data_IF_803301980913
#
_entry.id   IF_803301980913
#
_cell.length_a   1.000
_cell.length_b   1.000
_cell.length_c   1.000
_cell.angle_alpha   90.00
_cell.angle_beta   90.00
_cell.angle_gamma   90.00
#
_symmetry.space_group_name_H-M   'P 1'
#
loop_
_entity.id
_entity.type
_entity.pdbx_description
1 polymer ?
#
# COMPACT_ATOMS: atom_id res chain seq x y z
N UNK A 1 -1.27 75.95 43.71
CA UNK A 1 -2.29 74.90 43.66
C UNK A 1 -1.76 74.17 41.91
N UNK A 2 -0.74 73.65 42.43
CA UNK A 2 -0.45 72.74 40.56
C UNK A 2 -1.34 71.64 40.28
N UNK A 3 -1.31 71.88 38.96
CA UNK A 3 -1.55 71.03 37.65
C UNK A 3 -0.23 70.26 36.86
N UNK A 4 0.01 69.50 37.43
CA UNK A 4 0.76 68.94 36.45
C UNK A 4 0.30 68.18 35.33
N UNK A 5 0.85 68.07 34.08
CA UNK A 5 0.32 67.75 32.97
C UNK A 5 1.01 66.40 32.77
N UNK A 6 0.37 65.52 32.06
CA UNK A 6 0.81 64.04 32.18
C UNK A 6 1.27 64.18 29.96
N UNK A 7 1.62 64.03 29.82
CA UNK A 7 2.02 63.69 28.29
C UNK A 7 2.22 62.12 28.25
N UNK A 8 1.68 61.47 27.41
CA UNK A 8 2.20 60.03 27.18
C UNK A 8 3.33 59.87 26.11
N UNK A 9 4.33 59.67 26.18
CA UNK A 9 5.45 59.38 25.28
C UNK A 9 5.01 58.32 24.05
N UNK A 10 4.26 58.72 23.06
CA UNK A 10 4.30 58.01 21.74
C UNK A 10 5.46 57.21 21.68
N UNK A 11 5.77 55.64 21.15
CA UNK A 11 6.56 54.65 21.13
C UNK A 11 6.97 54.72 20.11
N UNK A 12 7.85 55.20 19.55
CA UNK A 12 8.53 55.11 17.98
C UNK A 12 8.93 54.27 17.04
N UNK A 13 8.28 53.06 17.95
CA UNK A 13 8.72 51.73 17.15
C UNK A 13 8.12 50.93 16.42
N UNK A 14 6.82 51.08 16.05
CA UNK A 14 5.95 50.20 14.95
C UNK A 14 6.73 50.43 13.80
N UNK A 15 6.42 51.40 13.15
CA UNK A 15 6.88 52.04 11.56
C UNK A 15 8.34 50.91 11.18
N UNK A 16 9.12 51.24 11.84
CA UNK A 16 10.61 49.86 10.78
C UNK A 16 10.03 48.32 11.06
N UNK A 17 8.76 47.64 11.69
CA UNK A 17 8.25 46.72 11.25
C UNK A 17 7.40 46.68 10.37
N UNK A 18 6.97 47.20 10.21
CA UNK A 18 5.99 47.82 8.93
C UNK A 18 6.31 47.53 7.53
N UNK A 19 7.81 48.04 7.30
CA UNK A 19 8.41 48.33 6.15
C UNK A 19 8.92 47.28 6.03
N UNK A 20 9.78 46.05 6.96
CA UNK A 20 9.58 44.93 6.81
C UNK A 20 8.88 43.99 6.32
N UNK A 21 7.50 44.18 7.02
CA UNK A 21 6.76 43.11 6.71
C UNK A 21 6.28 43.17 5.42
N UNK A 22 6.45 44.77 5.02
CA UNK A 22 5.87 45.09 3.52
C UNK A 22 7.13 44.70 2.26
N UNK A 23 7.67 44.89 2.61
CA UNK A 23 8.78 44.54 1.60
C UNK A 23 9.24 42.78 1.45
N UNK A 24 8.94 41.96 2.64
CA UNK A 24 9.10 40.05 2.31
C UNK A 24 7.73 40.11 1.86
N UNK A 25 6.37 40.51 1.67
CA UNK A 25 5.04 40.25 1.18
C UNK A 25 4.82 40.46 -0.32
N UNK A 26 6.18 41.98 -0.74
CA UNK A 26 6.01 42.03 -2.04
C UNK A 26 7.23 41.01 -2.78
N UNK A 27 8.35 40.23 -1.50
CA UNK A 27 9.26 39.32 -2.53
C UNK A 27 8.14 37.74 -2.59
N UNK A 28 7.43 37.70 -2.24
CA UNK A 28 6.44 36.38 -1.88
C UNK A 28 5.73 37.19 -3.02
N UNK A 29 4.92 37.67 -3.18
CA UNK A 29 4.14 37.56 -4.84
C UNK A 29 4.97 38.12 -5.78
N UNK A 30 6.10 38.18 -5.71
CA UNK A 30 7.15 38.31 -7.39
C UNK A 30 7.30 36.78 -7.53
N UNK A 31 7.90 36.17 -6.58
CA UNK A 31 8.02 34.76 -6.93
C UNK A 31 7.25 33.69 -7.01
N UNK A 32 5.93 33.95 -6.97
CA UNK A 32 4.84 32.98 -7.46
C UNK A 32 4.51 33.48 -8.66
N UNK A 33 4.53 34.96 -8.84
CA UNK A 33 4.38 35.39 -10.69
C UNK A 33 5.35 34.99 -11.60
N UNK A 34 6.87 34.44 -11.21
CA UNK A 34 7.54 33.82 -11.95
C UNK A 34 7.47 32.88 -12.70
N UNK A 35 7.13 31.68 -11.44
CA UNK A 35 6.46 29.93 -11.25
C UNK A 35 5.39 30.25 -12.58
N UNK A 36 4.42 31.16 -12.61
CA UNK A 36 3.42 31.02 -13.28
C UNK A 36 3.75 31.07 -15.04
N UNK A 37 4.72 32.55 -15.26
CA UNK A 37 5.15 32.75 -16.30
C UNK A 37 5.99 31.65 -17.12
N UNK A 38 6.45 30.45 -16.23
CA UNK A 38 7.08 29.59 -17.21
C UNK A 38 6.38 28.48 -17.68
N UNK A 39 5.42 28.31 -16.41
CA UNK A 39 4.50 27.49 -17.04
C UNK A 39 3.33 27.50 -18.18
N UNK A 40 3.35 28.77 -18.38
CA UNK A 40 2.66 29.09 -19.56
C UNK A 40 3.47 28.80 -20.87
N UNK A 41 4.26 29.11 -20.44
CA UNK A 41 5.70 29.21 -21.55
C UNK A 41 5.95 27.93 -22.44
N UNK A 42 6.10 26.53 -20.98
CA UNK A 42 5.89 25.47 -21.34
C UNK A 42 4.50 25.01 -22.25
N UNK A 43 3.67 24.95 -21.67
CA UNK A 43 2.05 24.58 -22.29
C UNK A 43 1.96 25.00 -23.78
N UNK A 44 2.32 26.71 -24.13
CA UNK A 44 2.17 26.73 -25.73
C UNK A 44 3.18 26.11 -26.94
N UNK A 45 4.52 25.67 -25.78
CA UNK A 45 5.25 24.98 -26.37
C UNK A 45 4.74 24.01 -27.15
N UNK A 46 4.21 22.85 -25.71
CA UNK A 46 3.36 21.97 -26.26
C UNK A 46 2.87 21.88 -27.13
N UNK A 47 1.53 22.87 -27.24
CA UNK A 47 0.76 23.24 -28.13
C UNK A 47 1.32 23.55 -29.40
N UNK A 48 2.09 23.95 -29.62
CA UNK A 48 2.95 24.34 -30.95
C UNK A 48 3.94 23.15 -31.95
N UNK A 49 4.45 21.91 -30.61
CA UNK A 49 4.58 21.01 -31.44
C UNK A 49 3.53 19.98 -31.78
N UNK A 50 2.14 20.03 -30.54
CA UNK A 50 1.36 19.03 -31.66
C UNK A 50 0.88 20.27 -32.86
N UNK A 51 0.61 20.83 -33.03
CA UNK A 51 0.72 21.40 -34.22
C UNK A 51 1.46 20.93 -35.52
N UNK A 52 2.75 21.31 -35.07
CA UNK A 52 3.94 20.80 -36.04
C UNK A 52 3.77 19.64 -36.58
N UNK A 53 3.69 18.96 -35.13
CA UNK A 53 3.69 17.29 -35.81
C UNK A 53 1.96 17.01 -36.69
N UNK A 54 1.29 17.29 -36.49
CA UNK A 54 -0.05 17.32 -37.26
C UNK A 54 0.59 17.77 -38.49
N UNK A 55 1.18 19.23 -38.37
CA UNK A 55 1.70 19.55 -40.09
C UNK A 55 2.70 18.73 -40.72
N UNK A 56 3.34 18.11 -40.31
CA UNK A 56 4.19 16.87 -40.80
C UNK A 56 3.89 15.60 -40.73
N UNK A 57 2.95 15.51 -40.81
CA UNK A 57 2.71 13.76 -40.86
C UNK A 57 1.08 14.09 -41.92
N UNK A 58 1.13 12.96 -42.59
CA UNK A 58 0.14 13.42 -43.89
C UNK A 58 -1.58 11.56 -43.66
N UNK A 59 -1.58 12.20 -43.38
CA UNK A 59 -3.10 10.97 -43.29
C UNK A 59 -3.59 10.93 -44.07
N UNK A 60 -4.22 9.19 -44.44
CA UNK A 60 -4.98 8.58 -45.74
C UNK A 60 -6.01 9.60 -45.48
N UNK A 61 -6.74 9.65 -46.88
CA UNK A 61 -8.09 10.66 -46.53
C UNK A 61 -8.13 12.06 -46.30
N UNK A 62 -6.88 12.87 -46.47
CA UNK A 62 -6.82 14.15 -45.76
C UNK A 62 -7.48 15.00 -46.28
N UNK A 63 -7.60 14.95 -47.83
CA UNK A 63 -8.60 16.02 -48.87
C UNK A 63 -9.80 16.14 -48.10
N UNK A 64 -10.29 14.69 -47.78
CA UNK A 64 -11.69 14.57 -47.27
C UNK A 64 -12.33 15.13 -46.07
N UNK A 65 -11.40 16.07 -45.10
CA UNK A 65 -11.64 16.28 -43.68
C UNK A 65 -12.14 17.93 -44.06
N UNK A 66 -13.51 17.99 -43.12
CA UNK A 66 -13.96 19.15 -42.51
C UNK A 66 -13.69 20.01 -41.77
N UNK A 67 -13.02 19.37 -40.98
CA UNK A 67 -12.03 20.18 -39.47
C UNK A 67 -10.95 19.27 -39.24
N UNK A 68 -9.93 19.39 -38.72
CA UNK A 68 -9.08 19.11 -38.23
C UNK A 68 -8.83 18.47 -36.65
N UNK A 69 -9.18 17.31 -36.14
CA UNK A 69 -9.52 17.24 -34.75
C UNK A 69 -8.52 16.80 -33.66
N UNK A 70 -8.54 17.74 -32.92
CA UNK A 70 -7.17 17.47 -31.99
C UNK A 70 -8.34 16.92 -30.32
N UNK A 71 -8.08 16.18 -29.88
CA UNK A 71 -8.76 15.66 -28.32
C UNK A 71 -6.77 15.82 -27.62
N UNK A 72 -7.34 16.30 -26.39
CA UNK A 72 -6.52 16.15 -25.11
C UNK A 72 -7.22 15.77 -24.35
N UNK A 73 -6.34 14.48 -23.88
CA UNK A 73 -7.05 13.54 -23.02
C UNK A 73 -6.54 13.64 -21.28
N UNK A 74 -7.88 14.68 -20.55
CA UNK A 74 -7.69 14.58 -19.28
C UNK A 74 -8.79 15.06 -18.73
N UNK A 75 -8.94 14.49 -17.59
CA UNK A 75 -10.23 14.40 -16.77
C UNK A 75 -10.91 15.98 -16.68
N UNK A 76 -9.85 17.07 -16.88
CA UNK A 76 -9.87 17.98 -16.35
C UNK A 76 -9.75 19.59 -17.57
N UNK A 77 -10.03 20.03 -18.21
CA UNK A 77 -9.49 21.49 -18.42
C UNK A 77 -7.96 21.85 -18.35
N UNK A 78 -6.79 21.50 -19.01
CA UNK A 78 -5.69 21.69 -18.80
C UNK A 78 -5.01 22.77 -19.59
N UNK A 79 -3.76 23.39 -18.91
CA UNK A 79 -3.16 24.60 -19.58
C UNK A 79 -3.31 24.70 -21.39
N UNK A 80 -2.62 23.29 -21.18
CA UNK A 80 -2.39 22.78 -23.05
C UNK A 80 -3.58 22.87 -23.35
N UNK A 81 -4.87 22.53 -23.29
CA UNK A 81 -5.89 22.45 -24.11
C UNK A 81 -6.40 23.81 -24.03
N UNK A 82 -5.66 25.27 -23.29
CA UNK A 82 -6.41 26.30 -23.36
C UNK A 82 -5.46 26.77 -24.72
N UNK A 83 -4.18 26.59 -24.12
CA UNK A 83 -2.95 27.05 -25.53
C UNK A 83 -3.88 26.46 -26.98
N UNK A 84 -3.80 24.87 -26.93
CA UNK A 84 -4.18 24.55 -28.31
C UNK A 84 -5.90 25.39 -28.93
N UNK A 85 -7.11 25.54 -28.09
CA UNK A 85 -7.46 26.61 -28.62
C UNK A 85 -7.27 27.67 -28.85
N UNK A 86 -6.01 28.42 -28.42
CA UNK A 86 -6.05 30.01 -28.53
C UNK A 86 -5.54 29.58 -30.02
N UNK A 87 -4.59 28.37 -30.38
CA UNK A 87 -4.04 28.22 -32.06
C UNK A 87 -4.66 28.04 -32.37
N UNK A 88 -5.74 27.25 -32.42
CA UNK A 88 -6.85 27.04 -33.10
C UNK A 88 -7.68 27.91 -34.01
N UNK A 89 -7.80 29.40 -32.96
CA UNK A 89 -8.45 30.71 -33.64
C UNK A 89 -7.42 31.41 -34.35
N UNK A 90 -6.27 30.93 -34.33
CA UNK A 90 -5.51 31.81 -35.33
C UNK A 90 -4.56 31.17 -36.54
N UNK A 91 -5.20 29.95 -36.54
CA UNK A 91 -4.13 28.95 -37.22
C UNK A 91 -5.21 28.16 -38.26
N UNK A 92 -5.11 27.76 -39.62
CA UNK A 92 -5.51 26.42 -39.76
C UNK A 92 -4.19 25.12 -39.83
N UNK A 93 -5.07 24.58 -39.98
CA UNK A 93 -3.76 23.11 -40.12
C UNK A 93 -4.47 22.27 -42.01
N UNK A 94 -3.45 22.22 -42.79
CA UNK A 94 -3.41 21.78 -44.18
C UNK A 94 -4.59 22.80 -44.73
N UNK A 95 -5.14 23.60 -44.49
CA UNK A 95 -6.16 24.77 -45.20
C UNK A 95 -7.34 24.09 -44.26
N UNK A 96 -7.21 23.18 -43.24
CA UNK A 96 -8.53 22.89 -42.77
C UNK A 96 -8.79 23.82 -41.60
N UNK A 97 -9.97 24.07 -40.76
CA UNK A 97 -9.83 24.39 -39.06
C UNK A 97 -9.22 23.59 -38.47
N UNK A 98 -8.97 24.05 -37.03
CA UNK A 98 -8.97 23.27 -36.21
C UNK A 98 -10.15 23.03 -35.25
N UNK A 99 -10.21 21.90 -34.56
CA UNK A 99 -11.32 22.11 -33.28
C UNK A 99 -10.84 21.34 -32.42
N UNK A 100 -11.08 21.86 -31.29
CA UNK A 100 -10.31 20.91 -29.86
C UNK A 100 -11.43 20.57 -29.15
N UNK A 101 -11.15 19.44 -28.79
CA UNK A 101 -11.87 18.96 -27.82
C UNK A 101 -11.17 18.61 -26.39
N UNK A 102 -11.80 18.35 -25.40
CA UNK A 102 -11.20 17.53 -23.85
C UNK A 102 -11.97 16.24 -23.75
N UNK A 103 -11.28 15.24 -23.85
CA UNK A 103 -12.38 13.75 -23.32
C UNK A 103 -11.25 13.07 -22.38
N UNK A 104 -11.72 12.48 -21.83
CA UNK A 104 -11.72 11.54 -20.50
C UNK A 104 -12.08 9.78 -20.98
N UNK A 105 -12.08 9.60 -22.07
CA UNK A 105 -12.76 8.28 -22.39
C UNK A 105 -12.48 7.88 -23.62
N UNK A 106 -11.64 6.48 -23.75
CA UNK A 106 -11.15 6.16 -25.04
C UNK A 106 -12.11 5.59 -25.92
N UNK A 107 -13.48 5.40 -25.70
CA UNK A 107 -14.60 5.95 -26.49
C UNK A 107 -14.76 6.53 -28.02
N UNK A 108 -14.52 6.21 -28.58
CA UNK A 108 -14.43 7.19 -30.25
C UNK A 108 -13.37 8.21 -30.51
N UNK A 109 -12.62 7.35 -29.85
CA UNK A 109 -11.12 8.20 -30.28
C UNK A 109 -10.64 8.58 -32.09
N UNK A 110 -11.07 7.16 -32.76
CA UNK A 110 -11.00 7.16 -34.31
C UNK A 110 -11.44 8.13 -34.85
N UNK A 111 -12.31 9.46 -34.28
CA UNK A 111 -12.82 10.89 -34.90
C UNK A 111 -11.64 11.60 -35.22
N UNK A 112 -10.59 11.77 -34.26
CA UNK A 112 -9.79 12.74 -34.19
C UNK A 112 -8.31 12.19 -34.67
N UNK A 113 -7.66 12.99 -35.40
CA UNK A 113 -6.69 13.27 -36.20
C UNK A 113 -4.94 12.55 -34.97
N UNK A 114 -5.13 13.61 -33.91
CA UNK A 114 -4.63 13.79 -32.94
C UNK A 114 -4.95 13.58 -31.62
N UNK A 115 -4.35 12.36 -31.32
CA UNK A 115 -4.87 12.27 -29.26
C UNK A 115 -3.33 12.80 -28.65
N UNK A 116 -3.87 14.16 -27.92
CA UNK A 116 -2.49 14.38 -27.08
C UNK A 116 -3.33 13.78 -25.07
N UNK A 117 -2.20 13.05 -24.99
CA UNK A 117 -2.24 13.03 -23.56
C UNK A 117 -1.14 13.55 -22.18
N UNK A 118 -1.65 14.52 -21.65
CA UNK A 118 -0.69 15.36 -20.75
C UNK A 118 -0.18 14.54 -19.67
N UNK A 119 -0.95 13.77 -18.87
CA UNK A 119 -0.67 13.07 -17.44
C UNK A 119 -0.48 11.80 -17.75
N UNK A 120 0.57 10.81 -18.49
CA UNK A 120 1.24 9.62 -18.68
C UNK A 120 0.50 8.82 -17.65
N UNK A 121 -0.65 8.38 -17.00
CA UNK A 121 -1.00 7.28 -16.59
C UNK A 121 -0.19 6.05 -17.69
N UNK A 122 0.48 5.45 -17.10
CA UNK A 122 1.35 4.10 -17.84
C UNK A 122 -0.55 3.40 -18.45
N UNK A 123 -1.21 3.01 -17.68
CA UNK A 123 -2.72 2.42 -17.96
C UNK A 123 -3.35 2.83 -18.89
N UNK A 124 -3.52 4.63 -19.02
CA UNK A 124 -4.14 4.64 -19.79
C UNK A 124 -3.47 5.12 -21.23
N UNK A 125 -2.77 5.33 -21.37
CA UNK A 125 -1.57 5.14 -22.47
C UNK A 125 -1.76 3.79 -23.04
N UNK A 126 -1.46 2.77 -22.62
CA UNK A 126 -1.74 1.13 -22.99
C UNK A 126 -3.24 1.25 -23.69
N UNK A 127 -4.43 1.61 -23.15
CA UNK A 127 -5.58 1.62 -23.21
C UNK A 127 -6.07 2.27 -24.58
N UNK A 128 -5.15 3.11 -24.49
CA UNK A 128 -5.48 4.57 -25.75
C UNK A 128 -4.98 4.16 -26.75
N UNK A 129 -3.56 2.89 -27.21
CA UNK A 129 -3.12 2.97 -28.06
C UNK A 129 -3.83 1.77 -28.28
N UNK A 130 -4.42 0.66 -27.83
CA UNK A 130 -5.25 -0.69 -28.29
C UNK A 130 -6.27 -0.32 -28.87
N UNK A 131 -6.98 0.98 -28.30
CA UNK A 131 -8.19 1.46 -28.62
C UNK A 131 -8.18 2.41 -30.94
N UNK A 132 -6.92 2.68 -30.37
CA UNK A 132 -6.57 3.51 -31.89
C UNK A 132 -5.62 2.86 -32.69
N UNK A 133 -5.20 1.05 -32.55
CA UNK A 133 -4.67 0.77 -33.55
C UNK A 133 -5.06 -0.02 -34.50
N UNK A 134 -4.42 0.01 -36.23
CA UNK A 134 -4.93 0.63 -36.97
C UNK A 134 -6.00 1.42 -37.82
N UNK A 135 -5.84 3.00 -36.33
CA UNK A 135 -6.99 3.93 -37.39
C UNK A 135 -5.63 4.95 -37.31
N UNK A 136 -6.06 5.61 -38.03
CA UNK A 136 -4.96 6.52 -38.77
C UNK A 136 -4.78 7.79 -37.56
N UNK A 137 -4.63 7.69 -36.12
CA UNK A 137 -4.91 8.44 -35.26
C UNK A 137 -3.27 8.71 -34.34
N UNK A 138 -2.95 10.01 -34.68
CA UNK A 138 -1.16 10.11 -34.23
C UNK A 138 -1.80 10.25 -32.70
N UNK A 139 -0.70 9.74 -31.71
CA UNK A 139 -0.97 9.73 -30.20
C UNK A 139 0.20 10.60 -30.28
N UNK A 140 0.03 11.58 -29.41
CA UNK A 140 1.45 12.34 -28.78
C UNK A 140 0.97 12.09 -26.92
N UNK A 141 2.27 11.88 -26.45
CA UNK A 141 2.57 11.92 -25.21
C UNK A 141 3.39 12.66 -24.53
N UNK A 142 3.30 12.76 -23.50
CA UNK A 142 4.29 14.07 -22.28
C UNK A 142 5.29 12.99 -21.61
N UNK A 143 6.91 12.97 -21.63
CA UNK A 143 7.84 12.31 -20.51
C UNK A 143 6.72 10.91 -20.42
N UNK A 144 6.41 10.03 -21.02
CA UNK A 144 6.11 8.86 -21.30
C UNK A 144 7.67 7.69 -21.57
N UNK A 145 7.53 6.83 -20.75
CA UNK A 145 8.90 5.96 -20.77
C UNK A 145 8.64 4.66 -21.72
N UNK A 146 7.66 4.21 -21.41
CA UNK A 146 6.98 2.98 -22.54
C UNK A 146 7.57 3.52 -23.91
N UNK A 147 8.50 3.32 -24.48
CA UNK A 147 8.80 3.32 -25.93
C UNK A 147 8.17 2.39 -27.14
N UNK A 148 7.38 1.30 -26.52
CA UNK A 148 6.99 0.72 -27.67
C UNK A 148 5.45 1.47 -27.76
N UNK A 149 4.80 1.91 -26.83
CA UNK A 149 3.74 1.99 -27.34
C UNK A 149 3.42 3.71 -27.45
N UNK A 150 4.10 4.41 -27.72
CA UNK A 150 4.58 6.00 -28.37
C UNK A 150 4.53 6.32 -29.69
N UNK A 151 3.94 6.71 -30.38
CA UNK A 151 4.03 7.51 -31.59
C UNK A 151 5.28 8.67 -31.88
N UNK A 152 4.89 9.97 -30.94
CA UNK A 152 5.35 10.62 -30.79
C UNK A 152 5.63 11.12 -29.46
N UNK A 153 6.75 11.28 -29.11
CA UNK A 153 7.29 11.81 -27.16
C UNK A 153 7.69 12.51 -27.06
N UNK A 154 6.70 13.62 -26.37
CA UNK A 154 7.48 14.84 -25.63
C UNK A 154 8.18 14.84 -24.80
N UNK A 155 9.71 15.12 -24.69
CA UNK A 155 10.51 14.89 -23.45
C UNK A 155 11.37 16.05 -23.08
N UNK A 156 11.13 16.61 -21.71
CA UNK A 156 11.47 17.78 -20.55
C UNK A 156 13.04 17.76 -21.29
N UNK A 157 13.30 18.93 -21.87
CA UNK A 157 14.65 19.26 -21.79
C UNK A 157 15.36 20.42 -21.13
N UNK A 158 15.62 20.38 -19.56
CA UNK A 158 15.70 21.78 -19.02
C UNK A 158 14.34 22.18 -18.70
N UNK A 159 14.48 24.00 -17.98
CA UNK A 159 13.51 24.49 -17.72
C UNK A 159 11.93 24.34 -18.86
N UNK A 160 12.99 25.06 -19.89
CA UNK A 160 12.21 25.94 -21.24
C UNK A 160 11.79 25.37 -22.30
N UNK A 161 12.71 23.72 -22.39
CA UNK A 161 12.62 23.29 -23.61
C UNK A 161 12.38 22.07 -23.70
N UNK A 162 11.77 21.59 -24.80
CA UNK A 162 10.72 20.48 -25.11
C UNK A 162 11.71 19.90 -26.41
N UNK A 163 12.17 18.09 -26.58
CA UNK A 163 12.81 17.48 -27.50
C UNK A 163 11.71 16.44 -27.81
N UNK A 164 11.43 15.74 -28.67
CA UNK A 164 10.96 14.75 -29.07
C UNK A 164 11.07 13.51 -29.66
N UNK A 165 10.60 12.39 -29.35
CA UNK A 165 10.77 11.11 -30.06
C UNK A 165 10.07 10.91 -31.15
N UNK A 166 10.36 9.72 -31.52
CA UNK A 166 9.16 9.52 -33.09
C UNK A 166 9.32 8.08 -32.82
N UNK A 167 7.95 7.14 -33.33
CA UNK A 167 8.53 5.62 -33.15
C UNK A 167 7.85 5.65 -34.72
N UNK A 168 8.61 5.93 -35.52
CA UNK A 168 8.51 5.87 -37.00
C UNK A 168 7.53 4.93 -37.31
N UNK A 169 7.78 3.59 -37.22
CA UNK A 169 7.13 2.30 -37.09
C UNK A 169 6.08 2.34 -36.93
N UNK A 170 5.24 2.45 -34.96
CA UNK A 170 4.01 3.07 -34.65
C UNK A 170 3.24 3.82 -35.97
N UNK A 171 4.04 5.01 -36.47
CA UNK A 171 3.22 5.93 -37.39
C UNK A 171 2.57 4.96 -38.52
N UNK A 172 3.41 4.60 -38.98
CA UNK A 172 3.49 3.64 -40.30
C UNK A 172 2.06 2.58 -40.05
N UNK A 173 2.40 1.90 -39.03
CA UNK A 173 1.10 0.68 -38.49
C UNK A 173 -0.17 1.48 -38.54
N UNK A 174 -0.10 2.58 -38.09
CA UNK A 174 -1.50 3.50 -38.25
C UNK A 174 -1.75 3.94 -39.59
N UNK A 175 -1.08 3.56 -40.55
CA UNK A 175 -1.36 4.59 -41.32
C UNK A 175 -1.22 5.78 -41.89
N UNK A 176 -0.23 6.30 -41.03
CA UNK A 176 0.26 7.84 -41.30
C UNK A 176 1.69 8.06 -41.45
N UNK A 177 2.37 9.05 -42.52
CA UNK A 177 3.40 9.28 -42.77
C UNK A 177 4.00 10.30 -42.56
N UNK A 178 5.17 10.17 -41.51
CA UNK A 178 5.71 11.29 -41.31
C UNK A 178 6.64 11.73 -41.98
N UNK A 179 6.15 13.34 -42.43
CA UNK A 179 7.21 13.89 -43.41
C UNK A 179 8.93 13.85 -43.12
N UNK A 180 10.01 14.00 -43.82
CA UNK A 180 11.30 13.99 -43.21
C UNK A 180 11.23 15.51 -42.17
N UNK A 181 10.81 16.66 -42.51
CA UNK A 181 11.39 17.56 -42.13
C UNK A 181 10.73 17.93 -40.48
N UNK A 182 10.07 16.16 -39.88
CA UNK A 182 9.31 16.02 -38.51
C UNK A 182 10.90 15.58 -37.46
N UNK A 183 11.71 14.45 -38.52
CA UNK A 183 12.87 14.50 -37.80
C UNK A 183 13.82 15.55 -37.78
N UNK A 184 14.04 16.57 -39.09
CA UNK A 184 14.96 17.44 -39.50
C UNK A 184 14.96 18.54 -37.96
N UNK A 185 13.44 18.31 -37.93
CA UNK A 185 13.27 19.67 -36.92
C UNK A 185 13.33 19.57 -35.15
N UNK A 186 14.29 18.08 -34.84
CA UNK A 186 14.47 18.31 -33.59
C UNK A 186 13.76 16.90 -33.21
N UNK A 187 13.96 16.28 -33.98
CA UNK A 187 13.17 14.59 -33.62
C UNK A 187 13.94 13.79 -33.56
N UNK A 188 14.05 12.85 -32.66
CA UNK A 188 14.81 11.76 -32.24
C UNK A 188 14.58 10.20 -32.83
N UNK A 189 14.98 9.61 -33.82
CA UNK A 189 14.42 8.16 -34.11
C UNK A 189 13.88 7.00 -33.01
N UNK A 190 13.20 6.32 -32.45
CA UNK A 190 13.16 5.66 -31.60
C UNK A 190 13.88 4.60 -32.55
N UNK A 191 14.82 3.83 -32.01
CA UNK A 191 15.56 2.58 -32.17
C UNK A 191 14.65 1.48 -31.74
N UNK A 192 13.82 0.89 -32.71
CA UNK A 192 12.60 0.14 -32.63
C UNK A 192 13.51 -1.87 -32.61
N UNK A 193 14.70 -1.78 -33.80
CA UNK A 193 15.37 -3.21 -32.99
C UNK A 193 15.80 -3.05 -31.69
N UNK A 194 16.59 -2.19 -31.25
CA UNK A 194 17.05 -2.07 -29.62
C UNK A 194 15.61 -2.83 -28.84
N UNK A 195 14.39 -1.86 -28.73
CA UNK A 195 13.51 -1.89 -27.88
C UNK A 195 13.07 -3.15 -28.39
N UNK A 196 12.58 -3.83 -29.36
CA UNK A 196 12.45 -5.29 -29.41
C UNK A 196 13.44 -6.22 -28.39
N UNK A 197 14.92 -5.92 -28.34
CA UNK A 197 15.55 -6.72 -27.92
C UNK A 197 15.61 -6.65 -26.57
N UNK A 198 15.34 -5.18 -25.75
CA UNK A 198 14.76 -4.97 -24.55
C UNK A 198 13.57 -5.59 -23.77
N UNK A 199 12.67 -5.39 -24.79
CA UNK A 199 11.68 -6.20 -24.77
C UNK A 199 11.39 -7.81 -24.44
N UNK A 200 12.40 -8.45 -25.34
CA UNK A 200 13.12 -9.75 -25.25
C UNK A 200 13.20 -9.92 -24.01
N UNK A 201 14.21 -9.72 -23.65
CA UNK A 201 15.04 -9.94 -22.31
C UNK A 201 14.17 -9.77 -21.00
N UNK A 202 13.51 -8.45 -21.17
CA UNK A 202 12.46 -8.70 -19.78
C UNK A 202 11.38 -9.73 -20.04
N UNK A 203 10.96 -10.22 -21.04
CA UNK A 203 10.53 -11.25 -21.10
C UNK A 203 11.18 -12.68 -20.23
N UNK A 204 12.55 -12.74 -20.78
CA UNK A 204 13.01 -14.17 -20.02
C UNK A 204 13.23 -13.79 -18.85
N UNK A 205 13.73 -12.64 -18.35
CA UNK A 205 13.73 -12.31 -16.92
C UNK A 205 12.56 -13.02 -15.93
N UNK A 206 11.28 -11.90 -16.77
CA UNK A 206 9.96 -12.08 -15.62
C UNK A 206 9.88 -13.64 -15.73
N UNK A 207 10.20 -14.19 -16.60
CA UNK A 207 9.95 -15.66 -16.90
C UNK A 207 10.31 -16.60 -15.46
N UNK A 208 12.23 -16.08 -15.82
CA UNK A 208 12.76 -16.41 -14.34
C UNK A 208 12.22 -16.14 -13.20
N UNK A 209 11.54 -14.97 -13.02
CA UNK A 209 10.99 -14.63 -11.57
C UNK A 209 10.07 -15.34 -11.69
N UNK A 210 8.84 -15.70 -12.42
CA UNK A 210 7.68 -16.39 -12.13
C UNK A 210 7.94 -17.58 -11.88
N UNK A 211 8.85 -18.40 -12.43
CA UNK A 211 9.16 -19.95 -11.67
C UNK A 211 10.20 -20.21 -10.87
N UNK A 212 10.84 -19.12 -10.25
CA UNK A 212 11.38 -18.76 -9.05
C UNK A 212 10.00 -18.65 -7.77
N UNK A 213 9.32 -17.59 -8.57
CA UNK A 213 7.92 -17.79 -6.94
C UNK A 213 7.27 -18.89 -7.32
N UNK A 214 6.97 -19.71 -8.33
CA UNK A 214 6.44 -20.94 -8.39
C UNK A 214 7.13 -21.46 -7.62
N UNK A 215 8.25 -21.86 -7.49
CA UNK A 215 9.21 -22.83 -6.93
C UNK A 215 9.13 -21.90 -4.93
N UNK A 216 8.86 -21.32 -4.46
CA UNK A 216 8.52 -20.76 -3.05
C UNK A 216 7.57 -21.00 -2.83
N UNK A 217 6.63 -21.06 -3.69
CA UNK A 217 4.65 -21.12 -3.21
C UNK A 217 5.12 -22.62 -3.38
N UNK A 218 5.50 -23.85 -3.73
CA UNK A 218 5.34 -24.92 -3.73
C UNK A 218 6.13 -25.68 -2.37
N UNK A 219 6.88 -24.74 -1.92
CA UNK A 219 8.26 -24.97 -0.71
C UNK A 219 6.90 -24.42 0.50
N UNK A 220 6.62 -23.24 0.49
CA UNK A 220 5.69 -22.92 1.28
C UNK A 220 4.69 -23.32 1.19
N UNK A 221 3.98 -24.26 0.32
CA UNK A 221 2.49 -25.24 0.20
C UNK A 221 2.57 -26.38 1.52
N UNK A 222 4.14 -26.67 0.89
CA UNK A 222 4.46 -28.27 1.43
C UNK A 222 4.52 -27.89 3.27
N UNK A 223 5.55 -26.79 3.54
CA UNK A 223 5.65 -26.35 4.75
C UNK A 223 4.48 -26.45 5.86
N UNK A 224 3.41 -25.58 4.75
CA UNK A 224 1.90 -24.88 5.88
C UNK A 224 1.81 -26.54 5.99
N UNK A 225 1.15 -27.68 5.27
CA UNK A 225 0.78 -28.71 5.24
C UNK A 225 1.69 -29.86 6.27
N UNK A 226 3.01 -29.72 6.33
CA UNK A 226 3.55 -30.46 7.21
C UNK A 226 3.41 -29.83 8.66
N UNK A 227 3.33 -28.29 8.72
CA UNK A 227 2.57 -27.66 9.98
C UNK A 227 1.23 -27.78 10.57
N UNK A 228 0.45 -28.30 9.39
CA UNK A 228 -0.96 -28.50 10.05
C UNK A 228 -0.99 -29.89 10.54
N UNK A 229 -0.39 -30.71 9.94
CA UNK A 229 0.02 -32.55 10.50
C UNK A 229 0.82 -32.52 11.41
N UNK A 230 1.86 -31.78 11.83
CA UNK A 230 2.36 -31.15 13.08
C UNK A 230 1.02 -30.97 14.34
N UNK A 231 0.75 -30.34 13.67
CA UNK A 231 -0.48 -29.14 14.63
C UNK A 231 -1.47 -30.47 15.35
N UNK A 232 -2.35 -31.11 14.45
CA UNK A 232 -3.10 -32.16 14.37
C UNK A 232 -2.86 -33.22 15.55
N UNK A 233 -1.21 -33.93 15.19
CA UNK A 233 -0.45 -34.80 16.34
C UNK A 233 0.14 -34.13 17.98
N UNK A 234 0.05 -32.56 17.84
CA UNK A 234 -0.02 -32.25 19.48
C UNK A 234 -1.14 -31.84 19.82
N UNK A 235 -2.14 -32.07 18.93
CA UNK A 235 -3.67 -31.69 19.57
C UNK A 235 -4.12 -33.32 20.17
N UNK A 236 -3.80 -34.05 19.09
CA UNK A 236 -4.01 -35.51 19.57
C UNK A 236 -3.59 -35.86 21.25
N UNK A 237 -2.32 -35.71 21.29
CA UNK A 237 -1.14 -35.88 22.36
C UNK A 237 -1.34 -34.44 23.64
N UNK A 238 -1.97 -33.84 23.73
CA UNK A 238 -2.63 -32.89 24.49
C UNK A 238 -4.11 -33.97 24.91
N UNK A 239 -4.51 -33.96 23.89
CA UNK A 239 -5.96 -35.02 24.17
C UNK A 239 -5.50 -35.82 25.70
N UNK A 240 -5.09 -36.68 24.91
CA UNK A 240 -4.28 -38.14 25.63
C UNK A 240 -3.39 -37.43 27.05
N UNK A 241 -2.60 -37.03 27.00
CA UNK A 241 -2.30 -36.72 28.42
C UNK A 241 -3.42 -35.89 29.06
N UNK A 242 -4.11 -34.86 28.76
CA UNK A 242 -5.04 -34.61 29.90
C UNK A 242 -6.27 -35.73 30.03
N UNK A 243 -6.78 -36.85 29.22
CA UNK A 243 -7.20 -38.01 29.61
C UNK A 243 -6.02 -38.46 30.67
N UNK A 244 -5.21 -38.92 31.06
CA UNK A 244 -4.29 -39.24 31.44
C UNK A 244 -3.96 -38.42 33.44
N UNK A 245 -3.90 -37.62 32.61
CA UNK A 245 -3.75 -36.20 34.37
C UNK A 245 -5.65 -36.21 35.06
N UNK A 246 -6.31 -36.57 34.23
CA UNK A 246 -7.86 -36.64 34.75
C UNK A 246 -7.79 -38.22 35.56
N UNK A 247 -7.45 -39.38 35.10
CA UNK A 247 -7.03 -40.71 35.60
C UNK A 247 -6.42 -40.64 36.81
N UNK A 248 -5.20 -39.78 36.74
CA UNK A 248 -4.27 -39.60 38.19
C UNK A 248 -4.98 -38.76 39.34
N UNK A 249 -5.33 -37.94 38.88
CA UNK A 249 -6.37 -37.44 39.54
C UNK A 249 -7.61 -37.93 40.82
N UNK A 250 -8.31 -38.56 39.35
CA UNK A 250 -9.28 -39.53 40.45
C UNK A 250 -9.01 -40.98 41.07
N UNK A 251 -7.94 -41.07 40.61
CA UNK A 251 -6.77 -41.95 41.76
C UNK A 251 -6.30 -41.09 42.52
N UNK A 252 -5.75 -39.95 42.79
CA UNK A 252 -5.47 -39.55 44.31
C UNK A 252 -7.02 -38.79 44.53
N UNK A 253 -7.39 -38.82 44.41
CA UNK A 253 -8.89 -38.23 45.09
C UNK A 253 -9.13 -39.97 45.73
N UNK A 254 -9.42 -40.97 45.20
CA UNK A 254 -9.86 -42.21 45.81
C UNK A 254 -8.63 -42.54 47.09
N UNK A 255 -7.33 -42.47 46.74
CA UNK A 255 -5.99 -42.55 47.92
C UNK A 255 -6.45 -41.88 48.79
N UNK A 256 -6.83 -40.64 48.63
CA UNK A 256 -6.87 -39.79 49.82
C UNK A 256 -8.14 -39.49 50.43
N UNK A 257 -9.42 -40.19 50.00
CA UNK A 257 -10.53 -40.94 50.77
C UNK A 257 -10.24 -42.39 51.80
N UNK A 258 -9.03 -43.21 51.13
CA UNK A 258 -8.91 -44.15 51.34
C UNK A 258 -7.33 -44.00 52.98
N UNK A 259 -6.97 -43.03 52.80
CA UNK A 259 -6.35 -42.50 53.96
C UNK A 259 -7.02 -41.68 55.05
N UNK A 260 -8.19 -41.25 54.73
CA UNK A 260 -8.99 -40.60 55.95
C UNK A 260 -9.52 -41.35 56.28
N UNK A 261 -10.68 -42.64 55.79
CA UNK A 261 -10.68 -43.97 56.55
C UNK A 261 -9.85 -44.15 57.34
N UNK A 262 -8.65 -45.05 56.93
CA UNK A 262 -7.79 -45.39 57.88
C UNK A 262 -7.21 -44.45 58.78
N UNK A 263 -7.31 -43.22 59.12
CA UNK A 263 -6.99 -42.22 60.14
C UNK A 263 -7.76 -42.11 61.13
N UNK A 264 -9.28 -42.18 60.50
CA UNK A 264 -10.51 -42.49 61.59
C UNK A 264 -10.70 -43.60 62.56
N UNK A 265 -10.23 -44.34 61.10
CA UNK A 265 -10.13 -46.14 62.09
C UNK A 265 -9.00 -45.58 63.01
N UNK A 266 -8.16 -45.64 62.89
CA UNK A 266 -7.11 -45.27 63.94
C UNK A 266 -7.33 -44.72 65.18
N UNK A 267 -8.09 -43.79 64.87
CA UNK A 267 -8.37 -42.61 66.09
C UNK A 267 -9.61 -43.41 67.05
N UNK A 268 -10.54 -44.03 66.27
CA UNK A 268 -11.44 -44.91 66.99
C UNK A 268 -10.83 -46.36 67.50
N UNK A 269 -9.90 -46.61 67.08
CA UNK A 269 -8.91 -47.98 67.78
C UNK A 269 -7.95 -46.96 69.16
N UNK A 270 -7.35 -45.55 68.98
CA UNK A 270 -6.82 -45.52 70.07
C UNK A 270 -7.29 -45.01 70.94
N UNK A 271 -9.07 -44.32 71.11
CA UNK A 271 -9.80 -44.15 72.03
C UNK A 271 -10.40 -45.41 72.76
N UNK A 272 -10.82 -46.37 71.94
CA UNK A 272 -10.89 -47.74 72.52
C UNK A 272 -9.77 -48.42 73.32
N UNK A 273 -8.70 -48.00 72.96
CA UNK A 273 -7.26 -48.56 74.02
C UNK A 273 -7.16 -48.00 75.06
N UNK A 274 -7.22 -46.64 74.88
CA UNK A 274 -7.59 -45.72 76.21
C UNK A 274 -8.47 -45.57 77.17
N UNK A 275 -9.65 -46.06 76.56
CA UNK A 275 -10.69 -46.50 77.77
C UNK A 275 -10.49 -47.80 77.80
N UNK A 276 -9.71 -49.21 77.55
CA UNK A 276 -9.90 -50.40 78.40
C UNK A 276 -8.06 -50.26 79.17
N UNK A 277 -7.57 -49.12 78.90
CA UNK A 277 -6.90 -48.76 79.97
C UNK A 277 -7.07 -48.58 80.97
N UNK A 278 -8.13 -47.54 81.05
CA UNK A 278 -8.50 -47.15 82.12
C UNK A 278 -9.39 -47.80 83.10
N UNK A 279 -10.24 -48.48 82.22
CA UNK A 279 -10.75 -50.00 82.93
C UNK A 279 -9.87 -51.25 83.66
N UNK A 280 -8.91 -51.37 83.08
CA UNK A 280 -7.75 -52.13 83.69
C UNK A 280 -7.11 -51.32 84.96
N UNK A 281 -7.11 -50.19 84.87
CA UNK A 281 -6.12 -49.55 85.79
C UNK A 281 -7.68 -49.47 86.84
N UNK A 282 -8.80 -49.11 86.58
CA UNK A 282 -9.60 -49.51 87.77
C UNK A 282 -10.21 -50.81 88.52
N UNK A 283 -9.50 -51.91 87.35
CA UNK A 283 -9.79 -53.22 87.99
C UNK A 283 -8.56 -53.45 88.72
N UNK A 284 -7.23 -53.23 88.83
CA UNK A 284 -6.09 -53.27 89.70
C UNK A 284 -6.30 -52.54 90.77
N UNK A 285 -6.56 -51.00 90.73
CA UNK A 285 -6.77 -50.70 91.96
C UNK A 285 -7.92 -51.22 93.32
N UNK A 286 -9.30 -52.05 92.30
CA UNK A 286 -10.51 -52.90 93.04
C UNK A 286 -9.56 -54.36 93.78
N UNK A 287 -8.29 -54.45 92.47
CA UNK A 287 -7.98 -56.19 92.98
C UNK A 287 -7.01 -55.67 94.44
N UNK A 288 -5.90 -54.77 93.81
CA UNK A 288 -5.53 -54.07 95.17
C UNK A 288 -6.10 -53.97 96.36
N UNK A 289 -7.08 -53.37 96.70
CA UNK A 289 -8.38 -53.39 97.48
C UNK A 289 -8.97 -54.75 98.19
N UNK A 290 -8.75 -55.58 97.92
CA UNK A 290 -9.09 -56.56 97.73
C UNK A 290 -8.16 -56.94 98.36
N UNK A 291 -6.85 -57.54 97.71
CA UNK A 291 -6.02 -57.74 98.61
C UNK A 291 -5.63 -57.57 99.98
N UNK A 292 -5.84 -56.00 99.92
CA UNK A 292 -5.52 -55.34 101.36
C UNK A 292 -6.82 -55.61 102.20
N UNK A 293 -7.75 -56.00 102.37
CA UNK A 293 -8.93 -56.56 103.03
C UNK A 293 -8.73 -57.90 103.30
N UNK A 294 -8.24 -58.92 102.22
CA UNK A 294 -7.86 -60.42 102.81
C UNK A 294 -6.61 -60.42 103.41
N UNK A 295 -5.78 -59.79 103.08
CA UNK A 295 -4.68 -59.49 104.28
C UNK A 295 -5.00 -58.86 105.09
N UNK A 296 -5.92 -57.96 105.67
CA UNK A 296 -6.19 -57.58 107.23
C UNK A 296 -7.34 -58.29 107.46
N UNK A 297 -8.22 -59.47 107.26
CA UNK A 297 -8.72 -60.38 107.47
C UNK A 297 -8.06 -61.43 108.14
N UNK A 298 -6.93 -62.15 107.17
CA UNK A 298 -5.52 -62.77 107.82
C UNK A 298 -4.97 -62.63 108.87
N UNK A 299 -4.67 -61.51 109.15
CA UNK A 299 -3.80 -60.56 110.36
C UNK A 299 -4.70 -61.03 111.59
N UNK A 300 -6.27 -60.74 111.04
CA UNK A 300 -7.02 -60.96 112.79
C UNK A 300 -7.42 -62.57 113.01
N UNK A 301 -7.38 -63.14 111.90
CA UNK A 301 -7.61 -64.95 112.14
C UNK A 301 -6.16 -65.26 112.93
N UNK A 302 -5.20 -64.75 112.60
CA UNK A 302 -3.78 -64.96 113.19
C UNK A 302 -3.77 -64.52 114.66
N UNK A 303 -4.45 -63.57 114.84
CA UNK A 303 -4.66 -63.36 116.10
C UNK A 303 -5.82 -64.27 117.11
#
# INVERSE_FOLDING_TARGET
MLFQSYLPKLCARPIKYCICGLLTFMFVVSGYAFAQTQTINKQRLTATYIYNFAKNIEWPNEAGLNSFEIAVFSPDKTPVYNELVLLAENVKLKNQPITVSQINSVKALSKYQVVYIESANSQSVADIYEAVEGKPVLLVTFDFTNKQLVMINLVPSGADRLRFEVNKSNLLNQGLKPLPELILNGGTEIDVAKLFREGQSSLVTLQKQLQSREKVLADLTTKTQNQEVLSDRLESQMSDLNKSIQKSDSLIAAQNNQIEKSKQERLDLLNEVELRTKDLETQQKQLAMVMNQINAREKRVAE
#
